data_IF_414979682424
#
_entry.id   IF_414979682424
#
_cell.length_a   1.000
_cell.length_b   1.000
_cell.length_c   1.000
_cell.angle_alpha   90.00
_cell.angle_beta   90.00
_cell.angle_gamma   90.00
#
_symmetry.space_group_name_H-M   'P 1'
#
loop_
_entity.id
_entity.type
_entity.pdbx_description
1 polymer ?
#
# COMPACT_ATOMS: atom_id res chain seq x y z
N UNK A 1 -6.33 3.79 -28.10
CA UNK A 1 -6.19 3.54 -26.49
C UNK A 1 -6.15 4.73 -25.39
N UNK A 2 -7.42 5.13 -24.84
CA UNK A 2 -7.13 6.29 -23.92
C UNK A 2 -5.89 5.31 -22.48
N UNK A 3 -5.05 6.25 -22.90
CA UNK A 3 -3.93 5.94 -21.67
C UNK A 3 -4.33 6.02 -20.40
N UNK A 4 -4.24 5.36 -19.51
CA UNK A 4 -4.78 5.78 -17.24
C UNK A 4 -4.26 7.39 -17.14
N UNK A 5 -3.14 7.49 -17.65
CA UNK A 5 -2.14 8.60 -17.69
C UNK A 5 -3.34 10.01 -18.32
N UNK A 6 -4.00 10.29 -19.62
CA UNK A 6 -5.08 10.98 -20.04
C UNK A 6 -6.02 10.84 -19.46
N UNK A 7 -6.35 9.55 -18.82
CA UNK A 7 -7.96 9.52 -18.45
C UNK A 7 -7.99 10.29 -17.35
N UNK A 8 -7.15 10.49 -16.18
CA UNK A 8 -6.45 10.78 -15.25
C UNK A 8 -6.19 12.64 -15.11
N UNK A 9 -5.81 13.11 -16.56
CA UNK A 9 -5.76 14.49 -16.81
C UNK A 9 -7.06 15.10 -17.14
N UNK A 10 -7.89 14.20 -17.72
CA UNK A 10 -9.25 15.00 -18.48
C UNK A 10 -10.43 15.01 -17.59
N UNK A 11 -10.40 14.68 -15.94
CA UNK A 11 -11.01 14.59 -14.90
C UNK A 11 -10.48 15.49 -14.02
N UNK A 12 -11.04 16.66 -14.76
CA UNK A 12 -10.51 17.94 -13.86
C UNK A 12 -11.60 18.34 -12.98
N UNK A 13 -11.23 18.46 -11.82
CA UNK A 13 -12.28 19.73 -10.71
C UNK A 13 -12.18 18.37 -9.90
N UNK A 14 -12.70 17.30 -9.67
CA UNK A 14 -12.14 16.63 -8.02
C UNK A 14 -11.53 15.76 -8.11
N UNK A 15 -10.90 15.46 -6.48
CA UNK A 15 -9.74 14.76 -5.99
C UNK A 15 -9.62 13.62 -6.67
N UNK A 16 -8.72 12.55 -6.88
CA UNK A 16 -8.76 11.30 -7.44
C UNK A 16 -8.13 10.12 -6.38
N UNK A 17 -8.75 8.86 -6.34
CA UNK A 17 -7.99 7.88 -5.47
C UNK A 17 -7.68 7.15 -6.17
N UNK A 18 -6.32 6.28 -6.26
CA UNK A 18 -6.23 5.02 -6.92
C UNK A 18 -5.44 4.02 -5.59
N UNK A 19 -6.68 3.10 -5.89
CA UNK A 19 -6.33 1.56 -5.10
C UNK A 19 -5.05 0.65 -5.91
N UNK A 20 -4.21 0.50 -5.28
CA UNK A 20 -2.98 -0.12 -5.61
C UNK A 20 -3.49 -1.66 -5.17
N UNK A 21 -3.76 -2.68 -5.77
CA UNK A 21 -3.99 -4.06 -5.64
C UNK A 21 -3.04 -5.24 -6.06
N UNK A 22 -2.80 -5.91 -5.24
CA UNK A 22 -1.87 -7.07 -5.76
C UNK A 22 -1.02 -7.38 -4.63
N UNK A 23 -0.67 -9.30 -4.70
CA UNK A 23 0.21 -9.52 -4.15
C UNK A 23 1.70 -9.17 -3.76
N UNK A 24 2.31 -9.87 -2.36
CA UNK A 24 3.45 -9.23 -2.09
C UNK A 24 4.46 -9.40 -3.02
N UNK A 25 5.27 -8.84 -3.87
CA UNK A 25 6.62 -8.87 -4.94
C UNK A 25 5.46 -9.07 -6.17
N UNK A 26 3.96 -8.62 -6.45
CA UNK A 26 3.43 -8.61 -7.89
C UNK A 26 3.80 -7.20 -8.46
N UNK A 27 5.07 -6.56 -8.11
CA UNK A 27 5.38 -5.10 -9.07
C UNK A 27 4.68 -3.82 -8.60
N UNK A 28 4.02 -3.62 -7.37
CA UNK A 28 2.92 -2.30 -7.54
C UNK A 28 3.84 -1.29 -7.17
N UNK A 29 4.52 -1.15 -6.38
CA UNK A 29 5.55 0.30 -6.77
C UNK A 29 6.44 0.17 -7.76
N UNK A 30 6.62 -0.51 -8.46
CA UNK A 30 7.06 -0.45 -10.15
C UNK A 30 6.09 0.34 -10.91
N UNK A 31 5.11 -0.17 -10.73
CA UNK A 31 3.69 0.34 -11.71
C UNK A 31 3.36 1.63 -11.15
N UNK A 32 3.16 1.43 -9.64
CA UNK A 32 2.90 3.21 -9.42
C UNK A 32 3.54 4.29 -9.63
N UNK A 33 4.95 3.82 -9.48
CA UNK A 33 5.68 4.92 -10.22
C UNK A 33 6.37 5.02 -11.45
N UNK A 34 5.39 4.39 -12.25
CA UNK A 34 5.45 4.45 -14.26
C UNK A 34 3.81 5.28 -14.39
N UNK A 35 3.18 5.05 -13.92
CA UNK A 35 1.53 5.33 -14.10
C UNK A 35 0.81 6.33 -13.08
N UNK A 36 1.74 6.18 -11.69
CA UNK A 36 0.58 7.19 -10.94
C UNK A 36 1.31 8.70 -11.04
N UNK A 37 0.58 10.23 -11.45
CA UNK A 37 1.53 11.18 -11.10
C UNK A 37 1.99 11.48 -9.56
N UNK A 38 3.38 12.36 -9.64
CA UNK A 38 3.82 12.82 -8.93
C UNK A 38 3.38 13.58 -7.53
N UNK A 39 1.91 14.03 -8.33
CA UNK A 39 0.91 14.79 -6.80
C UNK A 39 0.11 13.75 -6.16
N UNK A 40 -0.06 12.68 -6.18
CA UNK A 40 -0.63 11.70 -5.37
C UNK A 40 0.06 11.69 -4.02
N UNK A 41 -0.44 11.40 -3.17
CA UNK A 41 -0.51 11.32 -1.25
C UNK A 41 -0.45 10.14 -1.55
N UNK A 42 1.02 9.17 -1.29
CA UNK A 42 0.96 7.68 -1.21
C UNK A 42 0.63 7.19 0.17
N UNK A 43 -0.62 6.53 0.59
CA UNK A 43 -1.16 5.62 1.74
C UNK A 43 -0.59 4.74 2.01
N UNK A 44 0.33 3.87 2.25
CA UNK A 44 1.15 2.79 2.80
C UNK A 44 1.58 2.66 4.02
N UNK A 45 1.35 1.60 4.56
CA UNK A 45 1.26 1.16 6.25
C UNK A 45 2.65 0.48 5.91
N UNK A 46 3.38 -0.43 5.06
CA UNK A 46 4.18 -0.78 4.71
C UNK A 46 5.53 0.51 5.27
N UNK A 47 5.50 1.06 4.31
CA UNK A 47 6.16 2.44 4.21
C UNK A 47 6.66 3.24 5.43
N UNK A 48 5.68 3.63 6.48
CA UNK A 48 5.51 3.88 8.19
C UNK A 48 6.03 2.64 8.68
N UNK A 49 5.59 1.73 8.99
CA UNK A 49 6.47 0.37 9.57
C UNK A 49 7.90 0.34 9.36
N UNK A 50 8.03 0.44 7.90
CA UNK A 50 9.84 0.08 7.50
C UNK A 50 10.73 1.32 8.54
N UNK A 51 10.19 2.27 8.26
CA UNK A 51 10.68 3.86 8.87
C UNK A 51 10.54 3.55 10.83
N UNK A 52 9.60 2.73 11.25
CA UNK A 52 9.71 2.80 12.55
C UNK A 52 10.28 1.43 13.13
N UNK A 53 10.25 0.78 11.89
CA UNK A 53 11.83 -0.75 12.29
C UNK A 53 12.84 0.02 11.68
N UNK A 54 13.10 0.85 11.01
CA UNK A 54 14.73 1.45 11.17
C UNK A 54 15.32 2.35 12.38
N UNK A 55 14.42 3.13 12.14
CA UNK A 55 14.78 4.08 13.77
C UNK A 55 14.30 3.34 15.25
N UNK A 56 13.74 1.95 15.42
CA UNK A 56 13.72 0.93 16.41
C UNK A 56 15.49 0.28 16.27
N UNK A 57 16.00 0.48 15.23
CA UNK A 57 17.41 -0.32 15.49
C UNK A 57 16.96 -1.85 14.69
N UNK A 58 16.00 -2.36 14.72
CA UNK A 58 15.75 -3.85 14.59
C UNK A 58 15.75 -3.77 13.20
N UNK A 59 15.76 -5.17 13.17
CA UNK A 59 16.38 -5.93 11.46
C UNK A 59 15.15 -6.10 10.96
N UNK A 60 15.38 -5.85 9.23
CA UNK A 60 14.19 -5.98 8.72
C UNK A 60 13.89 -7.23 7.87
N UNK A 61 14.13 -8.63 8.81
CA UNK A 61 13.70 -9.71 8.11
C UNK A 61 12.97 -10.30 8.98
N UNK A 62 11.44 -10.75 9.23
CA UNK A 62 10.59 -11.24 10.22
C UNK A 62 11.29 -12.79 10.45
N UNK A 63 11.91 -13.39 9.69
CA UNK A 63 12.44 -14.70 9.91
C UNK A 63 13.53 -14.69 10.71
N UNK A 64 14.33 -13.86 10.94
CA UNK A 64 15.10 -13.31 11.69
C UNK A 64 15.56 -12.72 12.76
N UNK A 65 13.93 -12.83 13.38
CA UNK A 65 13.72 -11.98 14.82
C UNK A 65 13.39 -12.61 15.91
N UNK A 66 13.70 -12.45 17.31
CA UNK A 66 13.22 -13.16 18.42
C UNK A 66 11.71 -13.02 18.79
N UNK A 67 11.60 -13.95 19.72
CA UNK A 67 9.95 -13.84 19.86
C UNK A 67 9.96 -12.46 20.56
N UNK A 68 10.54 -11.48 20.94
CA UNK A 68 11.00 -9.99 22.05
C UNK A 68 10.68 -9.26 20.98
N UNK A 69 11.22 -9.37 19.60
CA UNK A 69 11.47 -8.36 18.78
C UNK A 69 10.41 -8.56 17.70
N UNK A 70 9.79 -9.61 17.15
CA UNK A 70 8.10 -9.97 16.73
C UNK A 70 6.91 -9.60 17.60
N UNK A 71 7.52 -9.60 18.88
CA UNK A 71 6.02 -9.21 19.94
C UNK A 71 6.38 -7.59 19.70
N UNK A 72 7.57 -6.66 19.38
CA UNK A 72 8.08 -5.29 19.39
C UNK A 72 7.90 -5.16 17.91
N UNK A 73 7.84 -5.93 16.93
CA UNK A 73 7.84 -5.48 15.21
C UNK A 73 6.18 -5.68 15.43
N UNK A 74 4.79 -6.23 15.86
CA UNK A 74 4.00 -5.98 16.15
C UNK A 74 3.02 -4.94 16.86
N UNK A 75 3.59 -4.28 18.06
CA UNK A 75 3.83 -2.75 18.18
C UNK A 75 3.90 -1.90 17.43
N UNK A 76 4.90 -1.88 16.63
CA UNK A 76 5.60 -1.27 15.76
C UNK A 76 4.59 -0.90 14.48
N UNK A 77 3.63 -2.25 13.56
CA UNK A 77 2.83 -2.30 12.97
C UNK A 77 1.79 -1.28 13.49
N UNK A 78 1.24 -1.86 14.99
CA UNK A 78 0.04 -0.79 15.20
C UNK A 78 0.04 0.77 14.97
N UNK A 79 1.60 1.05 15.48
CA UNK A 79 1.64 2.18 15.48
C UNK A 79 1.69 2.96 13.62
N UNK A 80 2.36 2.13 13.13
CA UNK A 80 2.30 2.13 11.60
C UNK A 80 1.17 2.69 10.82
N UNK A 81 0.28 1.85 11.32
CA UNK A 81 -1.55 1.98 11.08
C UNK A 81 -2.13 2.73 11.27
N UNK A 82 -1.89 2.76 12.92
CA UNK A 82 -2.68 4.81 13.14
C UNK A 82 -2.49 5.96 12.82
N UNK A 83 -0.88 5.89 12.42
CA UNK A 83 0.11 6.79 11.95
C UNK A 83 -0.65 6.79 10.26
N UNK A 84 -0.98 6.06 9.72
CA UNK A 84 -1.14 5.68 8.14
C UNK A 84 -2.87 5.94 7.84
N UNK A 85 -3.05 5.75 9.31
CA UNK A 85 -5.38 6.26 8.78
C UNK A 85 -5.22 7.81 9.32
N UNK A 86 -4.33 7.86 10.15
CA UNK A 86 -4.26 9.86 10.47
C UNK A 86 -4.33 10.78 9.42
N UNK A 87 -3.19 10.18 8.58
CA UNK A 87 -2.57 10.42 7.23
C UNK A 87 -3.92 10.29 5.91
N UNK A 88 -4.17 9.06 5.96
CA UNK A 88 -5.27 9.56 5.35
C UNK A 88 -6.56 10.34 5.26
N UNK A 89 -7.34 10.53 6.53
CA UNK A 89 -8.27 11.05 7.08
C UNK A 89 -7.52 12.30 7.00
N UNK A 90 -6.02 13.00 7.36
CA UNK A 90 -6.28 14.51 6.79
C UNK A 90 -5.89 14.61 5.08
N UNK A 91 -5.51 13.92 4.59
CA UNK A 91 -5.32 13.96 2.87
C UNK A 91 -6.77 14.02 2.77
N UNK A 92 -7.49 13.05 2.76
CA UNK A 92 -8.85 13.20 2.23
C UNK A 92 -9.55 14.37 2.50
N UNK A 93 -10.01 15.09 4.21
CA UNK A 93 -10.67 16.03 4.45
C UNK A 93 -10.09 17.10 3.48
N UNK A 94 -8.77 17.36 3.20
CA UNK A 94 -7.87 18.37 2.12
C UNK A 94 -8.12 18.16 0.84
N UNK A 95 -9.10 17.40 0.33
CA UNK A 95 -9.08 17.13 -1.23
C UNK A 95 -8.43 16.94 -2.08
N UNK A 96 -6.72 16.10 -1.24
CA UNK A 96 -5.97 15.93 -1.68
C UNK A 96 -5.91 14.61 -2.76
N UNK A 97 -4.93 14.39 -3.94
CA UNK A 97 -5.13 13.36 -4.86
C UNK A 97 -4.50 12.15 -3.89
N UNK A 98 -5.15 10.69 -3.89
CA UNK A 98 -4.85 9.46 -2.83
C UNK A 98 -3.82 8.44 -3.81
N UNK A 99 -2.47 7.81 -3.69
CA UNK A 99 -2.48 6.54 -3.79
C UNK A 99 -2.93 6.19 -2.69
N UNK A 100 -3.41 4.68 -2.65
CA UNK A 100 -3.78 4.05 -1.39
C UNK A 100 -3.10 2.61 -1.86
N UNK A 101 -1.62 2.16 -1.78
CA UNK A 101 -0.76 1.26 -1.63
C UNK A 101 -1.78 -0.32 -0.06
N UNK A 102 -2.23 -0.78 -0.75
CA UNK A 102 -2.21 -1.84 0.46
C UNK A 102 -2.43 -3.10 -0.40
N UNK A 103 -1.47 -3.90 0.03
CA UNK A 103 -1.77 -5.89 0.10
C UNK A 103 -3.05 -6.03 0.13
N UNK A 104 -3.71 -6.14 -0.99
CA UNK A 104 -5.68 -6.63 -0.37
C UNK A 104 -6.19 -7.39 0.24
N UNK A 105 -5.57 -7.32 1.60
CA UNK A 105 -6.01 -7.89 2.43
C UNK A 105 -7.58 -8.44 3.16
N UNK A 106 -8.06 -7.36 2.45
CA UNK A 106 -9.43 -7.54 2.85
C UNK A 106 -10.25 -6.34 1.78
N UNK A 107 -11.41 -7.29 1.06
CA UNK A 107 -12.05 -6.68 0.36
C UNK A 107 -13.13 -5.73 1.26
N UNK A 108 -13.39 -6.09 1.98
CA UNK A 108 -14.51 -5.26 2.94
C UNK A 108 -13.69 -3.45 3.28
N UNK A 109 -12.53 -3.79 4.02
CA UNK A 109 -11.95 -2.54 3.97
C UNK A 109 -11.18 -1.59 2.75
N UNK A 110 -11.06 -2.64 1.66
CA UNK A 110 -11.33 -1.79 0.48
C UNK A 110 -12.60 -1.05 -0.02
N UNK A 111 -13.52 -1.07 0.32
CA UNK A 111 -15.13 -1.18 -0.44
C UNK A 111 -15.41 -0.35 0.34
N UNK A 112 -15.07 -0.28 2.09
CA UNK A 112 -15.90 0.96 2.94
C UNK A 112 -14.58 1.99 2.82
N UNK A 113 -13.42 1.98 2.44
CA UNK A 113 -12.49 3.26 1.72
C UNK A 113 -12.94 3.97 0.65
N UNK A 114 -13.32 2.91 -0.75
CA UNK A 114 -13.94 3.91 -1.44
C UNK A 114 -15.11 4.16 -1.29
N UNK A 115 -16.42 4.06 -0.38
CA UNK A 115 -17.30 4.10 -0.49
C UNK A 115 -17.04 5.41 0.69
N UNK A 116 -15.85 5.60 1.61
CA UNK A 116 -16.21 6.97 2.61
C UNK A 116 -15.66 7.86 1.28
N UNK A 117 -14.60 7.77 0.62
CA UNK A 117 -14.21 8.86 -0.76
C UNK A 117 -14.66 8.98 -1.48
N UNK A 118 -16.06 7.92 -1.72
CA UNK A 118 -16.83 8.62 -2.78
C UNK A 118 -18.01 9.68 -2.25
N UNK A 119 -18.27 9.48 -0.81
CA UNK A 119 -19.04 9.85 -0.21
C UNK A 119 -18.38 11.52 -0.37
N UNK A 120 -17.18 11.60 -0.16
CA UNK A 120 -16.40 13.01 0.32
C UNK A 120 -15.96 13.64 -1.40
N UNK A 121 -16.78 13.07 -2.18
CA UNK A 121 -16.55 13.51 -3.38
C UNK A 121 -15.53 13.11 -4.91
N UNK A 122 -14.87 12.08 -4.33
CA UNK A 122 -13.55 11.63 -4.93
C UNK A 122 -14.28 10.96 -6.28
N UNK A 123 -13.33 11.03 -7.45
CA UNK A 123 -13.47 9.83 -8.55
C UNK A 123 -12.30 8.68 -7.91
N UNK A 124 -12.54 7.54 -7.84
CA UNK A 124 -11.72 6.03 -7.50
C UNK A 124 -11.49 5.30 -8.65
N UNK A 125 -10.44 4.78 -8.21
CA UNK A 125 -9.93 3.99 -9.43
C UNK A 125 -9.30 2.75 -8.72
N UNK A 126 -8.96 1.61 -9.79
CA UNK A 126 -8.26 0.79 -9.01
C UNK A 126 -6.90 0.04 -9.77
N UNK A 127 -6.01 -0.03 -10.06
CA UNK A 127 -5.37 -0.97 -11.04
C UNK A 127 -4.63 -2.24 -9.30
N UNK A 128 -5.03 -2.97 -10.43
CA UNK A 128 -4.71 -4.47 -9.95
C UNK A 128 -3.19 -4.64 -10.67
N UNK A 129 -2.05 -5.42 -9.81
CA UNK A 129 -0.94 -6.42 -10.35
C UNK A 129 -1.14 -7.73 -10.02
N UNK A 130 -0.42 -8.29 -11.10
CA UNK A 130 -0.60 -10.04 -11.10
C UNK A 130 0.75 -10.85 -11.48
N UNK A 131 1.07 -11.50 -10.36
CA UNK A 131 2.81 -12.11 -11.29
C UNK A 131 2.26 -13.97 -10.64
N UNK A 132 2.63 -14.98 -11.00
CA UNK A 132 2.30 -15.79 -10.91
C UNK A 132 3.05 -16.13 -8.80
N UNK A 133 2.48 -17.09 -8.23
CA UNK A 133 2.88 -17.22 -6.57
C UNK A 133 4.57 -17.37 -6.28
N UNK A 134 5.27 -18.07 -7.43
CA UNK A 134 6.56 -18.74 -7.62
C UNK A 134 7.08 -17.49 -8.00
N UNK A 135 6.59 -16.38 -9.18
CA UNK A 135 7.58 -15.29 -9.03
C UNK A 135 7.12 -14.24 -8.11
N UNK A 136 6.24 -14.36 -7.29
CA UNK A 136 5.92 -13.87 -6.06
C UNK A 136 6.96 -14.26 -5.15
N UNK A 137 7.49 -15.00 -4.66
CA UNK A 137 8.10 -15.89 -3.67
C UNK A 137 9.50 -15.37 -4.06
N UNK A 138 9.66 -15.77 -4.96
CA UNK A 138 11.48 -14.95 -5.47
C UNK A 138 11.81 -14.02 -5.38
N UNK A 139 10.53 -13.00 -5.77
CA UNK A 139 10.86 -11.97 -5.56
C UNK A 139 10.83 -11.03 -4.23
N UNK A 140 10.16 -11.82 -3.52
CA UNK A 140 10.09 -11.42 -2.32
C UNK A 140 11.63 -11.70 -1.46
N UNK A 141 12.36 -13.09 -1.55
CA UNK A 141 13.43 -13.35 -1.36
C UNK A 141 14.58 -12.07 -1.67
N UNK A 142 14.50 -11.50 -2.45
CA UNK A 142 15.22 -10.49 -3.02
C UNK A 142 14.95 -8.91 -2.04
N UNK A 143 14.29 -9.19 -1.78
CA UNK A 143 13.71 -8.02 -0.76
C UNK A 143 14.67 -7.78 0.43
N UNK A 144 14.78 -6.34 0.59
CA UNK A 144 15.74 -5.65 1.94
C UNK A 144 14.81 -6.27 3.24
N UNK A 145 13.28 -6.49 3.26
CA UNK A 145 12.70 -6.56 4.08
C UNK A 145 11.34 -7.69 3.70
N UNK A 146 11.97 -8.93 3.90
CA UNK A 146 11.89 -10.25 2.90
C UNK A 146 10.20 -10.58 4.40
N UNK A 147 8.89 -11.14 3.59
CA UNK A 147 8.13 -11.78 4.43
C UNK A 147 8.15 -12.96 4.15
N UNK A 148 7.36 -13.58 5.39
CA UNK A 148 7.30 -15.12 5.67
C UNK A 148 6.61 -15.56 4.15
N UNK A 149 7.05 -17.04 3.67
CA UNK A 149 6.12 -17.06 2.49
C UNK A 149 4.75 -17.39 2.41
N UNK A 150 4.26 -17.80 4.02
CA UNK A 150 3.10 -18.24 4.33
C UNK A 150 2.07 -16.76 3.72
N UNK A 151 2.90 -15.42 4.38
CA UNK A 151 2.12 -14.51 4.43
C UNK A 151 1.91 -14.09 3.06
N UNK A 152 3.12 -14.22 2.35
CA UNK A 152 3.31 -13.91 0.61
C UNK A 152 2.31 -15.08 0.07
N UNK A 153 2.09 -16.18 0.25
CA UNK A 153 0.87 -17.11 -0.02
C UNK A 153 -0.72 -16.69 0.23
N UNK A 154 -0.50 -16.60 1.14
CA UNK A 154 -1.77 -15.82 1.76
C UNK A 154 -2.29 -14.38 1.35
N UNK A 155 -1.36 -13.97 0.66
CA UNK A 155 -1.84 -12.44 -0.23
C UNK A 155 -2.55 -13.12 -1.21
N UNK A 156 -2.35 -14.20 -1.51
CA UNK A 156 -3.06 -14.81 -3.19
C UNK A 156 -4.95 -15.20 -3.00
#
# INVERSE_FOLDING_TARGET
>A
MIGLISLLREMQGKPKAIFMAGPAGSGKSYVSQKLVPSNFNTINVDDTYEKLLKASGMGMKLANMSPDELKKSGELMGQARKATDAKFQDASKNAKNLLIDSVGGSSKVLLKKKAELEALGYDTFMIMTYVSPITSLERNKQRDRSLLPSIVLRSW
#
